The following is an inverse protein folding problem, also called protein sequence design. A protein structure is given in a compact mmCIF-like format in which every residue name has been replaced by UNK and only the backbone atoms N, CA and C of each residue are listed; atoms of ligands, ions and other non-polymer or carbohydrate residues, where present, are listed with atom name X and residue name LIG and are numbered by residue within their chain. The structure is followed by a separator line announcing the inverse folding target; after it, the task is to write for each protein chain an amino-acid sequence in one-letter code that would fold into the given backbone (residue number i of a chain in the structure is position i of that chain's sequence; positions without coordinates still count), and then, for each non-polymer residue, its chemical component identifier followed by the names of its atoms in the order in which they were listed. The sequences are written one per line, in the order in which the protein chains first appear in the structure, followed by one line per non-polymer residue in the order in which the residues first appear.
data_IF_942004743480
#
_entry.id   IF_942004743480
#
_cell.length_a   1.000
_cell.length_b   1.000
_cell.length_c   1.000
_cell.angle_alpha   90.00
_cell.angle_beta   90.00
_cell.angle_gamma   90.00
#
_symmetry.space_group_name_H-M   'P 1'
#
loop_
_entity.id
_entity.type
_entity.pdbx_description
1 polymer ?
#
# COMPACT_ATOMS: atom_id res chain seq x y z
N UNK A 1 -17.59 20.32 -16.33
CA UNK A 1 -18.16 19.15 -15.38
C UNK A 1 -17.84 18.46 -16.99
N UNK A 2 -17.38 17.31 -17.28
CA UNK A 2 -17.13 16.62 -17.94
C UNK A 2 -17.59 15.30 -17.56
N UNK A 3 -18.94 15.02 -18.41
CA UNK A 3 -20.17 13.92 -17.91
C UNK A 3 -19.14 12.87 -18.48
N UNK A 4 -18.34 11.73 -18.20
CA UNK A 4 -17.80 10.36 -18.47
C UNK A 4 -18.93 9.69 -19.23
N UNK A 5 -19.85 9.69 -20.38
CA UNK A 5 -21.26 8.71 -20.89
C UNK A 5 -20.61 7.66 -21.21
N UNK A 6 -19.05 7.34 -21.56
CA UNK A 6 -18.28 6.03 -22.01
C UNK A 6 -17.65 5.60 -21.37
N UNK A 7 -17.49 4.31 -21.14
CA UNK A 7 -16.40 3.48 -20.68
C UNK A 7 -15.16 3.60 -21.21
N UNK A 8 -14.12 4.20 -20.60
CA UNK A 8 -12.96 4.39 -20.85
C UNK A 8 -11.93 3.77 -22.17
N UNK A 9 -11.81 4.01 -23.36
CA UNK A 9 -11.56 2.74 -24.21
C UNK A 9 -10.22 2.68 -24.01
N UNK A 10 -9.75 0.94 -23.91
CA UNK A 10 -8.16 0.76 -23.18
C UNK A 10 -7.17 1.26 -25.09
N UNK A 11 -6.59 2.49 -24.52
CA UNK A 11 -5.50 3.15 -25.55
C UNK A 11 -4.24 1.91 -25.79
N UNK A 12 -4.00 2.33 -27.08
CA UNK A 12 -2.32 1.45 -27.55
C UNK A 12 -1.38 1.61 -26.71
N UNK A 13 -1.06 2.12 -25.66
CA UNK A 13 0.19 2.31 -24.81
C UNK A 13 -0.30 1.41 -23.96
N UNK A 14 -1.69 1.40 -23.19
CA UNK A 14 -2.03 0.87 -22.32
C UNK A 14 -1.98 -1.29 -22.49
N UNK A 15 -2.21 -1.25 -23.42
CA UNK A 15 -2.00 -3.00 -24.27
C UNK A 15 -0.40 -2.79 -23.95
N UNK A 16 0.28 -2.11 -24.45
CA UNK A 16 2.07 -1.85 -24.58
C UNK A 16 2.35 -2.02 -23.25
N UNK A 17 2.16 -1.32 -22.33
CA UNK A 17 2.70 -1.15 -20.88
C UNK A 17 2.09 -2.93 -20.75
N UNK A 18 0.83 -3.27 -20.21
CA UNK A 18 0.47 -4.34 -20.01
C UNK A 18 1.29 -5.46 -20.91
N UNK A 19 1.93 -5.85 -22.03
CA UNK A 19 2.70 -6.62 -22.45
C UNK A 19 4.31 -6.93 -21.73
N UNK A 20 4.41 -5.41 -21.53
CA UNK A 20 5.73 -5.08 -21.65
C UNK A 20 6.14 -5.49 -20.11
N UNK A 21 4.67 -5.15 -18.83
CA UNK A 21 4.77 -6.18 -17.18
C UNK A 21 4.69 -7.37 -17.40
N UNK A 22 4.04 -8.04 -18.29
CA UNK A 22 3.38 -9.75 -18.38
C UNK A 22 4.91 -10.31 -18.90
N UNK A 23 5.82 -9.60 -19.47
CA UNK A 23 7.13 -9.93 -20.02
C UNK A 23 8.40 -9.94 -18.93
N UNK A 24 8.04 -8.23 -18.46
CA UNK A 24 8.93 -8.53 -17.25
C UNK A 24 8.71 -9.63 -15.80
N UNK A 25 7.44 -9.92 -15.71
CA UNK A 25 6.99 -10.01 -14.30
C UNK A 25 6.97 -11.95 -14.39
N UNK A 26 6.85 -12.42 -15.96
CA UNK A 26 6.77 -13.79 -16.38
C UNK A 26 8.34 -14.55 -16.98
N UNK A 27 9.02 -13.65 -17.96
CA UNK A 27 10.30 -13.91 -18.20
C UNK A 27 11.47 -13.29 -17.91
N UNK A 28 11.04 -12.17 -17.60
CA UNK A 28 12.75 -11.43 -17.23
C UNK A 28 13.55 -11.31 -15.73
N UNK A 29 11.92 -11.64 -14.81
CA UNK A 29 12.31 -11.69 -13.48
C UNK A 29 12.79 -13.29 -13.30
N UNK A 30 12.08 -14.26 -13.36
CA UNK A 30 12.24 -15.48 -13.42
C UNK A 30 13.65 -15.66 -13.61
N UNK A 31 14.13 -15.36 -15.02
CA UNK A 31 15.42 -15.92 -15.71
C UNK A 31 16.50 -15.05 -14.82
N UNK A 32 16.26 -13.89 -14.12
CA UNK A 32 17.47 -12.85 -13.69
C UNK A 32 17.72 -14.07 -12.23
N UNK A 33 16.20 -14.92 -11.79
CA UNK A 33 16.85 -15.35 -10.69
C UNK A 33 16.92 -16.73 -10.63
N UNK A 34 17.07 -17.59 -12.04
CA UNK A 34 17.42 -18.89 -11.91
C UNK A 34 19.07 -18.68 -12.59
N UNK A 35 19.09 -17.41 -12.73
CA UNK A 35 20.56 -17.33 -13.11
C UNK A 35 21.54 -16.71 -11.96
N UNK A 36 20.74 -16.22 -11.09
CA UNK A 36 21.66 -15.78 -9.90
C UNK A 36 21.20 -17.18 -8.61
N UNK A 37 20.68 -17.91 -8.33
CA UNK A 37 20.20 -19.69 -8.14
C UNK A 37 21.71 -20.58 -8.25
N UNK A 38 21.96 -20.65 -10.43
CA UNK A 38 22.93 -21.18 -10.67
C UNK A 38 24.16 -20.56 -10.09
N UNK A 39 24.39 -19.60 -9.69
CA UNK A 39 25.72 -18.68 -9.91
C UNK A 39 25.78 -19.25 -8.12
N UNK A 40 24.54 -18.71 -7.44
CA UNK A 40 25.12 -18.69 -6.01
C UNK A 40 25.44 -20.16 -5.48
N UNK A 41 24.72 -21.50 -6.16
CA UNK A 41 24.70 -22.93 -5.21
C UNK A 41 25.99 -23.00 -5.01
N UNK A 42 27.14 -22.97 -5.61
CA UNK A 42 28.07 -23.25 -4.97
C UNK A 42 28.86 -22.65 -4.12
N UNK A 43 28.74 -21.47 -3.55
CA UNK A 43 29.91 -20.78 -3.22
C UNK A 43 29.03 -20.79 -1.67
N UNK A 44 27.53 -20.96 -1.89
CA UNK A 44 26.94 -21.16 -0.51
C UNK A 44 26.88 -22.67 0.29
N UNK A 45 27.35 -23.52 -0.86
CA UNK A 45 27.54 -24.79 -0.28
C UNK A 45 29.00 -24.93 0.28
N UNK A 46 29.68 -24.14 -0.50
CA UNK A 46 31.18 -24.21 0.23
C UNK A 46 31.14 -23.41 1.38
N UNK A 47 30.44 -22.45 1.76
CA UNK A 47 30.24 -21.51 2.83
C UNK A 47 29.93 -21.93 3.96
N UNK A 48 28.35 -22.63 4.25
CA UNK A 48 27.36 -22.90 4.78
C UNK A 48 27.53 -24.40 4.93
N UNK A 49 27.71 -25.22 4.00
CA UNK A 49 27.55 -26.91 4.06
C UNK A 49 26.50 -26.85 2.89
N UNK A 50 25.89 -28.12 3.02
CA UNK A 50 25.12 -28.61 2.24
C UNK A 50 23.59 -28.25 2.81
N UNK A 51 23.46 -28.53 3.92
CA UNK A 51 21.58 -28.13 4.54
C UNK A 51 21.28 -27.12 4.33
N UNK A 52 22.34 -26.44 4.91
CA UNK A 52 22.01 -24.73 5.34
C UNK A 52 22.17 -23.86 4.20
N UNK A 53 23.24 -23.95 3.21
CA UNK A 53 23.43 -23.34 1.79
C UNK A 53 22.00 -23.58 1.01
N UNK A 54 21.36 -25.46 1.03
CA UNK A 54 19.86 -25.25 0.26
C UNK A 54 19.26 -24.81 0.88
N UNK A 55 19.08 -24.42 2.10
CA UNK A 55 17.71 -23.80 2.86
C UNK A 55 17.66 -22.53 2.92
N UNK A 56 18.71 -21.52 2.60
CA UNK A 56 19.12 -20.31 2.49
C UNK A 56 18.94 -20.03 0.78
N UNK A 57 19.15 -20.98 0.33
CA UNK A 57 18.76 -20.54 -1.41
C UNK A 57 17.22 -20.65 -1.66
N UNK A 58 16.74 -21.63 -0.97
CA UNK A 58 15.26 -21.77 -1.07
C UNK A 58 14.83 -20.42 -0.26
N UNK A 59 14.70 -19.97 0.65
CA UNK A 59 14.44 -19.15 1.36
C UNK A 59 14.74 -17.42 1.05
N UNK A 60 15.87 -17.11 0.15
CA UNK A 60 15.89 -16.42 -0.78
C UNK A 60 15.37 -16.10 -2.07
N UNK A 61 15.17 -17.23 -2.47
CA UNK A 61 14.75 -17.36 -3.94
C UNK A 61 13.12 -17.51 -3.55
N UNK A 62 12.41 -17.88 -2.93
CA UNK A 62 11.40 -18.03 -2.57
C UNK A 62 10.94 -16.56 -2.31
N UNK A 63 11.52 -15.60 -1.83
CA UNK A 63 11.38 -13.99 -0.87
C UNK A 63 11.77 -13.29 -2.30
N UNK A 64 12.44 -13.76 -3.11
CA UNK A 64 12.67 -12.82 -4.30
C UNK A 64 12.02 -13.21 -5.44
N UNK A 65 11.29 -14.07 -5.55
CA UNK A 65 10.36 -14.40 -6.56
C UNK A 65 9.12 -14.37 -6.12
N UNK A 66 8.71 -14.60 -5.08
CA UNK A 66 7.68 -13.59 -4.23
C UNK A 66 6.88 -12.22 -4.80
N UNK A 67 8.79 -11.32 -3.79
CA UNK A 67 8.51 -9.97 -4.11
C UNK A 67 7.83 -9.44 -6.13
N UNK A 68 8.77 -10.37 -6.86
CA UNK A 68 9.17 -10.10 -8.26
C UNK A 68 6.99 -10.20 -8.13
N UNK A 69 6.46 -10.98 -8.12
CA UNK A 69 4.77 -11.30 -8.40
C UNK A 69 4.00 -10.26 -7.75
N UNK A 70 4.18 -9.96 -6.09
CA UNK A 70 3.21 -8.95 -5.52
C UNK A 70 3.50 -7.49 -6.08
N UNK A 71 4.94 -6.92 -5.98
CA UNK A 71 5.02 -5.70 -6.22
C UNK A 71 6.51 -5.60 -6.94
N UNK A 72 6.24 -5.28 -8.61
CA UNK A 72 7.62 -5.23 -9.02
C UNK A 72 7.96 -3.86 -9.03
N UNK A 73 7.31 -2.84 -8.50
CA UNK A 73 7.83 -1.32 -8.99
C UNK A 73 9.56 -1.19 -8.28
N UNK A 74 9.59 -1.73 -7.20
CA UNK A 74 10.76 -1.30 -6.91
C UNK A 74 12.24 -2.27 -7.04
N UNK A 75 11.33 -3.67 -7.66
CA UNK A 75 12.49 -4.60 -8.10
C UNK A 75 14.20 -4.19 -8.76
N UNK A 76 13.42 -3.74 -9.83
CA UNK A 76 14.38 -3.18 -10.36
C UNK A 76 15.25 -2.53 -9.94
N UNK A 77 15.33 -1.30 -9.42
CA UNK A 77 15.79 -0.11 -8.58
C UNK A 77 16.90 -1.53 -7.67
N UNK A 78 16.24 -2.43 -6.77
CA UNK A 78 17.36 -2.98 -5.95
C UNK A 78 18.04 -3.99 -6.81
N UNK A 79 17.66 -4.63 -8.34
CA UNK A 79 18.40 -5.31 -9.13
C UNK A 79 19.53 -4.60 -9.07
N UNK A 80 19.43 -3.06 -9.56
CA UNK A 80 20.81 -2.31 -10.20
C UNK A 80 21.65 -1.85 -9.28
N UNK A 81 21.13 -1.34 -8.33
CA UNK A 81 21.82 -1.23 -6.92
C UNK A 81 22.75 -2.46 -6.48
N UNK A 82 22.03 -3.51 -6.37
CA UNK A 82 22.63 -4.89 -5.67
C UNK A 82 24.04 -5.21 -7.04
N UNK A 83 23.58 -4.98 -8.04
CA UNK A 83 24.72 -4.81 -9.36
C UNK A 83 25.79 -3.84 -9.23
N UNK A 84 25.80 -2.58 -8.99
CA UNK A 84 26.26 -0.99 -8.52
C UNK A 84 27.37 -1.40 -7.37
N UNK A 85 26.40 -1.91 -6.56
CA UNK A 85 27.36 -1.95 -5.43
C UNK A 85 28.59 -3.08 -5.11
N UNK A 86 27.76 -4.31 -5.31
CA UNK A 86 28.28 -5.30 -4.89
C UNK A 86 28.99 -6.13 -5.87
N UNK A 87 29.31 -5.47 -7.22
CA UNK A 87 29.57 -6.01 -8.35
C UNK A 87 30.94 -4.49 -8.54
N UNK A 88 30.33 -3.39 -8.59
CA UNK A 88 31.45 -2.49 -8.66
C UNK A 88 32.06 -1.68 -7.75
N UNK A 89 31.33 -1.18 -7.16
CA UNK A 89 31.91 -0.27 -5.67
C UNK A 89 32.68 -1.12 -4.41
N UNK A 90 31.92 -2.15 -3.85
CA UNK A 90 32.86 -3.19 -2.89
C UNK A 90 32.86 -4.28 -3.67
N UNK A 91 33.44 -4.30 -4.64
CA UNK A 91 34.13 -5.91 -5.34
C UNK A 91 35.78 -6.41 -4.48
N UNK A 92 35.32 -7.44 -4.13
CA UNK A 92 36.25 -8.18 -3.27
C UNK A 92 36.18 -7.84 -1.17
N UNK A 93 35.30 -6.98 -1.08
CA UNK A 93 35.41 -6.62 0.68
C UNK A 93 33.70 -7.79 0.39
N UNK A 94 32.59 -8.28 0.31
CA UNK A 94 31.92 -9.23 1.04
C UNK A 94 31.92 -10.26 -0.43
N UNK A 95 32.01 -11.46 0.34
CA UNK A 95 32.67 -12.52 -0.63
C UNK A 95 30.40 -13.06 -0.73
N UNK A 96 29.87 -12.88 -0.16
CA UNK A 96 28.72 -13.04 -0.35
C UNK A 96 27.56 -13.42 -1.55
N UNK A 97 27.26 -14.26 -1.98
CA UNK A 97 26.46 -14.46 -3.17
C UNK A 97 25.83 -13.61 -3.45
N UNK A 98 25.65 -13.74 -4.99
CA UNK A 98 24.48 -12.60 -5.79
C UNK A 98 23.21 -12.69 -4.96
N UNK A 99 22.80 -13.98 -5.06
CA UNK A 99 21.49 -14.12 -4.00
C UNK A 99 21.20 -13.44 -2.93
N UNK A 100 21.90 -13.42 -1.69
CA UNK A 100 22.16 -13.32 -1.08
C UNK A 100 22.24 -11.50 -0.69
N UNK A 101 22.64 -11.09 -1.38
CA UNK A 101 22.82 -9.60 -1.65
C UNK A 101 21.55 -9.04 -2.18
N UNK A 102 21.17 -9.77 -3.46
CA UNK A 102 19.84 -9.07 -3.75
C UNK A 102 18.84 -9.35 -2.73
N UNK A 103 18.50 -10.56 -1.79
CA UNK A 103 17.33 -10.64 -1.13
C UNK A 103 17.51 -9.04 -0.03
N UNK A 104 18.94 -9.13 0.25
CA UNK A 104 19.81 -7.64 1.65
C UNK A 104 18.82 -6.40 0.89
N UNK A 105 19.60 -6.62 -0.31
CA UNK A 105 18.95 -5.39 -0.94
C UNK A 105 17.54 -5.07 -1.51
N UNK A 106 16.56 -5.78 -1.72
CA UNK A 106 15.55 -6.09 -2.17
C UNK A 106 14.69 -5.41 -0.61
N UNK A 107 15.01 -6.04 0.60
CA UNK A 107 14.66 -5.85 1.97
C UNK A 107 15.01 -4.37 2.37
N UNK A 108 16.26 -3.67 2.22
CA UNK A 108 17.03 -2.75 2.47
C UNK A 108 16.00 -1.64 1.51
N UNK A 109 15.66 -1.49 0.27
CA UNK A 109 15.07 -1.13 -0.34
C UNK A 109 13.47 -0.89 -0.35
N UNK A 110 12.97 -1.69 0.26
CA UNK A 110 11.45 -2.04 0.97
C UNK A 110 11.16 -1.01 2.24
N UNK A 111 12.48 -0.98 2.78
CA UNK A 111 12.50 -0.26 4.07
C UNK A 111 12.75 1.25 3.56
N UNK A 112 13.71 1.34 2.95
CA UNK A 112 13.98 2.83 2.28
C UNK A 112 12.51 3.74 1.84
N UNK A 113 12.17 3.02 1.27
CA UNK A 113 10.94 3.27 0.65
C UNK A 113 9.93 3.80 1.77
N UNK A 114 9.34 2.61 2.85
CA UNK A 114 8.73 3.23 3.85
C UNK A 114 9.49 4.08 4.24
N UNK A 115 11.00 4.07 4.68
CA UNK A 115 11.40 5.66 5.41
C UNK A 115 11.30 6.56 4.43
N UNK A 116 11.66 6.78 3.25
CA UNK A 116 11.25 7.99 2.45
C UNK A 116 10.15 8.39 2.14
N UNK A 117 9.29 6.91 2.10
CA UNK A 117 7.33 7.72 2.55
C UNK A 117 6.74 8.20 3.76
N UNK A 118 7.71 7.94 4.98
CA UNK A 118 7.42 8.82 6.45
C UNK A 118 8.28 9.60 6.63
N UNK A 119 9.98 10.15 5.77
CA UNK A 119 10.00 11.09 5.78
C UNK A 119 9.77 12.53 5.09
N UNK A 120 9.26 11.79 4.13
CA UNK A 120 8.53 12.79 2.86
C UNK A 120 6.89 13.45 3.48
N UNK A 121 6.57 12.42 3.89
CA UNK A 121 5.20 12.34 5.23
C UNK A 121 5.32 13.13 5.84
N UNK A 122 6.45 12.51 6.99
CA UNK A 122 6.12 13.24 8.87
C UNK A 122 7.05 14.49 8.91
N UNK A 123 8.30 14.77 7.72
CA UNK A 123 9.27 16.04 8.41
C UNK A 123 8.55 16.87 7.40
N UNK A 124 8.59 16.76 5.74
CA UNK A 124 8.51 17.98 4.82
C UNK A 124 7.19 18.04 4.20
N UNK A 125 6.65 16.99 3.76
CA UNK A 125 5.14 17.21 3.47
C UNK A 125 4.37 17.54 4.67
N UNK A 126 4.49 16.91 5.73
CA UNK A 126 3.64 17.37 6.96
C UNK A 126 3.83 18.80 7.72
N UNK A 127 5.37 19.29 7.55
CA UNK A 127 5.64 20.95 8.10
C UNK A 127 5.09 21.64 6.78
N UNK A 128 4.88 21.24 5.51
CA UNK A 128 4.46 22.00 4.28
C UNK A 128 2.98 22.34 4.77
N UNK A 129 2.34 20.89 4.50
CA UNK A 129 0.83 21.04 4.92
C UNK A 129 0.46 21.50 6.25
N UNK A 130 0.68 21.19 7.21
CA UNK A 130 0.30 21.66 8.12
C UNK A 130 0.19 23.26 8.41
N UNK A 131 1.69 23.81 7.57
CA UNK A 131 1.78 25.12 7.59
C UNK A 131 1.12 25.90 6.27
N UNK A 132 0.29 24.87 5.34
CA UNK A 132 -0.41 25.62 4.15
C UNK A 132 -1.76 25.43 4.79
N UNK A 133 -2.12 24.27 5.63
CA UNK A 133 -3.81 23.71 5.76
C UNK A 133 -4.00 24.56 7.62
N UNK A 134 -3.35 24.95 8.35
CA UNK A 134 -3.30 25.44 9.24
C UNK A 134 -3.40 26.91 9.09
N UNK A 135 -2.21 27.35 8.58
CA UNK A 135 -2.04 29.08 8.71
C UNK A 135 -2.75 29.44 7.33
N UNK A 136 -3.26 28.38 6.63
CA UNK A 136 -4.31 28.86 5.81
C UNK A 136 -3.94 30.64 4.83
N UNK A 137 -3.04 30.70 4.71
CA UNK A 137 -2.25 32.54 4.58
C UNK A 137 -3.43 33.12 4.06
N UNK A 138 -4.32 33.07 3.15
CA UNK A 138 -5.45 33.44 2.38
C UNK A 138 -6.83 33.24 3.32
N UNK A 139 -6.77 32.67 4.48
CA UNK A 139 -7.79 33.12 5.79
C UNK A 139 -7.34 33.26 7.46
N UNK A 140 -6.36 34.35 6.87
CA UNK A 140 -6.24 34.44 8.86
C UNK A 140 -6.95 35.16 9.52
N UNK A 141 -7.70 34.47 10.09
CA UNK A 141 -8.29 35.33 10.81
C UNK A 141 -7.59 35.31 12.20
N UNK A 142 -7.47 36.60 12.78
CA UNK A 142 -6.17 37.29 14.02
C UNK A 142 -6.85 36.59 14.96
N UNK A 143 -7.23 35.14 15.81
CA UNK A 143 -7.88 34.91 16.55
C UNK A 143 -6.59 34.07 17.57
N UNK A 144 -5.68 33.88 17.03
CA UNK A 144 -4.53 33.43 18.37
C UNK A 144 -3.08 33.48 17.32
N UNK A 145 -2.34 34.16 17.99
CA UNK A 145 -0.71 34.58 18.06
C UNK A 145 0.04 33.28 18.43
N UNK A 146 -0.24 32.71 19.27
CA UNK A 146 -0.24 31.13 19.70
C UNK A 146 -0.44 30.43 18.88
N UNK A 147 -0.76 30.23 17.82
CA UNK A 147 -0.16 29.16 16.92
C UNK A 147 1.52 29.21 16.25
N UNK A 148 1.26 31.02 15.45
CA UNK A 148 2.30 31.18 15.26
C UNK A 148 3.83 31.18 16.12
N UNK A 149 3.60 31.48 17.70
CA UNK A 149 4.84 31.21 18.37
C UNK A 149 4.94 29.66 18.74
N UNK A 150 3.86 28.95 18.86
CA UNK A 150 4.29 27.47 19.32
C UNK A 150 5.12 26.82 17.99
N UNK A 151 5.43 27.12 16.74
CA UNK A 151 5.58 26.47 15.56
C UNK A 151 6.79 26.21 15.83
N UNK A 152 7.83 27.55 16.02
CA UNK A 152 9.60 27.51 16.10
C UNK A 152 9.88 26.44 17.27
N UNK A 153 8.51 26.24 18.22
CA UNK A 153 9.37 25.29 19.49
C UNK A 153 9.18 23.72 19.41
N UNK A 154 8.49 23.54 17.77
CA UNK A 154 8.25 22.28 17.28
C UNK A 154 9.41 21.99 16.59
N UNK A 155 10.82 22.75 16.12
CA UNK A 155 11.78 22.63 15.60
C UNK A 155 12.66 21.88 16.19
N UNK A 156 12.87 22.04 17.53
CA UNK A 156 13.75 21.23 18.11
C UNK A 156 13.36 19.74 18.33
N UNK A 157 12.02 19.84 18.32
CA UNK A 157 11.49 18.27 18.49
C UNK A 157 12.21 17.28 17.23
N UNK A 158 12.15 18.39 16.18
CA UNK A 158 12.37 17.70 14.59
C UNK A 158 13.35 16.61 14.72
N UNK A 159 14.75 16.54 15.66
CA UNK A 159 15.74 15.39 15.22
C UNK A 159 15.14 14.36 16.49
N UNK A 160 14.56 14.63 17.19
CA UNK A 160 13.73 13.32 17.95
C UNK A 160 12.37 12.75 16.77
N UNK A 161 11.72 13.64 16.25
CA UNK A 161 11.26 12.95 15.08
C UNK A 161 11.61 12.10 13.84
N UNK A 162 12.67 12.69 13.78
CA UNK A 162 13.66 11.93 12.96
C UNK A 162 13.95 10.94 13.05
N UNK A 163 14.89 10.63 14.18
CA UNK A 163 15.13 9.12 14.70
C UNK A 163 13.79 8.47 15.28
N UNK A 164 12.92 9.02 16.18
CA UNK A 164 11.38 8.22 15.93
C UNK A 164 10.83 7.99 14.48
N UNK A 165 11.26 8.16 13.30
CA UNK A 165 10.21 7.86 12.01
C UNK A 165 11.43 7.03 11.59
N UNK A 166 13.18 7.03 12.08
CA UNK A 166 13.96 5.75 11.18
C UNK A 166 13.32 4.56 12.37
N UNK A 167 12.83 4.61 13.48
CA UNK A 167 12.57 3.69 14.54
C UNK A 167 11.53 2.96 14.46
N UNK A 168 10.28 3.98 13.97
CA UNK A 168 8.93 3.69 12.95
C UNK A 168 9.31 2.84 11.99
N UNK A 169 10.14 3.08 10.89
CA UNK A 169 10.48 2.49 10.24
C UNK A 169 11.03 0.84 9.87
N UNK A 170 12.15 1.23 10.42
CA UNK A 170 12.31 -0.18 11.39
C UNK A 170 11.58 -1.25 11.46
N UNK A 171 10.81 -1.39 12.38
CA UNK A 171 9.66 -1.81 13.21
C UNK A 171 8.26 -2.01 12.04
N UNK A 172 8.50 -0.88 10.83
CA UNK A 172 7.04 -1.13 10.39
C UNK A 172 6.13 -0.59 11.28
N UNK A 173 6.54 0.12 12.33
CA UNK A 173 5.11 0.47 13.51
C UNK A 173 4.60 2.03 12.98
N UNK A 174 3.27 2.31 12.87
CA UNK A 174 2.69 3.68 13.00
C UNK A 174 3.03 4.83 14.07
N UNK A 175 3.79 5.75 13.68
CA UNK A 175 3.56 7.30 14.56
C UNK A 175 2.16 7.22 15.33
N UNK A 176 2.29 7.39 16.27
CA UNK A 176 1.10 8.20 16.76
C UNK A 176 1.18 9.36 17.49
N UNK A 177 0.35 10.49 17.22
CA UNK A 177 0.83 11.83 18.16
C UNK A 177 0.13 11.53 19.04
N UNK A 178 0.51 12.31 20.68
CA UNK A 178 0.39 11.76 21.87
C UNK A 178 -0.62 13.21 22.07
N UNK A 179 -1.76 13.70 22.37
CA UNK A 179 -2.77 14.41 22.60
C UNK A 179 -2.97 15.27 21.65
N UNK A 180 -2.96 15.32 20.47
CA UNK A 180 -2.75 16.10 19.45
C UNK A 180 -1.53 17.11 19.39
N UNK A 181 -0.73 16.38 20.10
CA UNK A 181 0.98 17.77 20.10
C UNK A 181 2.18 16.66 19.07
N UNK A 182 2.82 17.89 18.77
CA UNK A 182 3.87 17.55 17.52
C UNK A 182 4.62 16.82 18.41
N UNK A 183 4.55 15.82 19.40
CA UNK A 183 5.27 14.77 20.09
C UNK A 183 4.62 12.96 19.40
N UNK A 184 5.04 12.52 19.18
CA UNK A 184 4.73 11.06 18.56
C UNK A 184 5.26 10.26 19.18
N UNK A 185 4.46 9.41 19.47
CA UNK A 185 5.13 7.97 19.74
C UNK A 185 5.14 6.61 18.93
N UNK A 186 5.76 5.80 18.63
CA UNK A 186 5.57 4.69 17.72
C UNK A 186 4.30 3.88 18.64
N UNK A 187 3.76 3.31 17.80
CA UNK A 187 2.62 2.57 18.22
C UNK A 187 2.96 1.27 18.01
N UNK A 188 1.88 0.58 18.62
CA UNK A 188 2.25 -1.13 17.98
C UNK A 188 2.15 -1.42 16.35
N UNK A 189 2.58 -2.89 15.88
CA UNK A 189 2.53 -2.42 14.50
C UNK A 189 0.97 -3.24 14.37
N UNK A 190 0.69 -2.44 13.35
CA UNK A 190 -0.68 -2.90 12.92
C UNK A 190 -1.15 -3.87 11.82
N UNK A 191 -1.46 -4.98 11.99
CA UNK A 191 -2.10 -5.55 10.36
C UNK A 191 -2.40 -5.23 9.36
N UNK A 192 -1.93 -5.27 8.32
CA UNK A 192 -2.97 -4.68 7.01
C UNK A 192 -4.06 -5.12 6.67
N UNK A 193 -4.50 -6.28 7.28
CA UNK A 193 -6.14 -6.85 7.92
C UNK A 193 -6.38 -6.20 8.89
N UNK A 194 -7.16 -5.33 8.36
CA UNK A 194 -8.14 -4.57 9.91
C UNK A 194 -9.16 -5.97 9.98
N UNK A 195 -9.24 -6.06 11.18
CA UNK A 195 -10.13 -7.37 11.90
C UNK A 195 -11.42 -6.76 12.50
N UNK A 196 -12.22 -6.67 11.84
CA UNK A 196 -13.62 -6.43 11.92
C UNK A 196 -14.38 -7.24 12.25
N UNK A 197 -15.42 -7.09 13.10
CA UNK A 197 -16.31 -8.40 13.68
C UNK A 197 -17.24 -8.19 12.36
N UNK A 198 -17.06 -10.05 11.95
CA UNK A 198 -17.87 -10.46 11.23
C UNK A 198 -19.17 -10.53 11.20
N UNK A 199 -19.83 -8.86 10.52
CA UNK A 199 -21.41 -9.04 10.38
C UNK A 199 -21.66 -9.93 9.47
N UNK A 200 -21.80 -11.02 9.84
CA UNK A 200 -23.23 -11.98 9.25
C UNK A 200 -24.15 -11.48 8.86
N UNK A 201 -24.01 -10.01 7.70
CA UNK A 201 -25.54 -9.64 6.85
C UNK A 201 -26.35 -11.28 5.99
N UNK A 202 -26.90 -11.39 6.60
CA UNK A 202 -27.67 -12.52 6.36
C UNK A 202 -29.15 -11.17 5.00
N UNK A 203 -29.31 -11.62 4.22
CA UNK A 203 -30.10 -10.83 3.24
C UNK A 203 -31.31 -11.36 3.96
N UNK A 204 -32.38 -9.83 3.74
CA UNK A 204 -33.39 -10.55 4.44
C UNK A 204 -34.53 -10.70 3.04
N UNK A 205 -34.41 -12.40 2.86
CA UNK A 205 -35.38 -12.87 2.13
C UNK A 205 -37.20 -12.50 2.11
N UNK A 206 -37.15 -11.35 1.25
CA UNK A 206 -38.59 -11.22 1.47
C UNK A 206 -39.65 -11.81 1.11
N UNK A 207 -39.14 -13.45 0.12
CA UNK A 207 -40.13 -14.37 -0.22
C UNK A 207 -41.32 -14.97 0.59
N UNK A 208 -40.36 -15.03 2.33
CA UNK A 208 -42.18 -15.36 3.20
C UNK A 208 -42.61 -14.18 4.01
N UNK A 209 -42.10 -13.12 3.99
CA UNK A 209 -42.34 -12.05 5.05
C UNK A 209 -44.16 -11.40 4.43
N UNK A 210 -45.21 -11.44 5.52
CA UNK A 210 -46.31 -11.10 5.35
C UNK A 210 -46.37 -9.67 4.59
N UNK A 211 -47.47 -9.30 3.76
CA UNK A 211 -47.44 -8.22 3.17
C UNK A 211 -47.54 -6.78 3.99
N UNK A 212 -48.02 -7.14 5.06
CA UNK A 212 -48.75 -6.14 5.94
C UNK A 212 -47.25 -6.17 7.27
N UNK A 213 -46.35 -6.89 6.99
CA UNK A 213 -45.09 -6.40 8.06
C UNK A 213 -44.01 -5.18 6.71
N UNK A 214 -44.77 -5.85 5.34
CA UNK A 214 -43.97 -4.39 4.97
C UNK A 214 -44.57 -3.06 4.67
N UNK A 215 -45.34 -2.94 4.91
CA UNK A 215 -46.70 -2.23 5.03
C UNK A 215 -47.20 -1.33 6.26
N UNK A 216 -46.31 -1.82 7.43
CA UNK A 216 -46.41 -1.64 8.88
C UNK A 216 -44.81 -0.53 8.95
N UNK A 217 -44.11 -1.07 7.86
CA UNK A 217 -42.40 -0.38 7.75
C UNK A 217 -42.29 0.21 7.21
N UNK A 218 -43.05 0.88 6.18
CA UNK A 218 -42.67 2.30 5.37
C UNK A 218 -42.25 3.68 6.37
N UNK A 219 -41.71 4.52 5.71
CA UNK A 219 -40.85 4.85 5.06
C UNK A 219 -39.59 5.91 5.98
N UNK A 220 -38.49 5.46 5.38
CA UNK A 220 -37.36 6.46 6.00
C UNK A 220 -36.41 6.21 7.30
N UNK A 221 -36.27 5.43 7.51
CA UNK A 221 -35.31 4.78 8.39
C UNK A 221 -34.62 3.53 8.42
N UNK A 222 -35.46 2.67 8.21
CA UNK A 222 -34.64 1.18 7.76
C UNK A 222 -34.15 1.55 5.85
N UNK A 223 -34.50 2.33 5.63
CA UNK A 223 -34.51 2.13 4.02
C UNK A 223 -32.78 2.41 3.59
N UNK A 224 -32.59 3.50 4.60
CA UNK A 224 -30.87 3.95 4.84
C UNK A 224 -30.22 3.07 5.05
N UNK A 225 -30.44 2.32 5.93
CA UNK A 225 -29.13 0.63 6.36
C UNK A 225 -29.60 -0.27 5.33
N UNK A 226 -30.54 -0.70 4.10
CA UNK A 226 -31.11 -1.29 3.68
C UNK A 226 -30.64 -1.00 2.36
N UNK A 227 -30.39 0.49 1.50
CA UNK A 227 -30.13 0.56 0.59
C UNK A 227 -28.59 0.67 0.90
N UNK A 228 -27.91 1.17 2.21
CA UNK A 228 -26.69 0.90 1.97
C UNK A 228 -25.72 -0.46 2.23
N UNK A 229 -26.56 -1.48 2.64
CA UNK A 229 -26.36 -2.89 2.48
C UNK A 229 -26.54 -3.25 0.67
N UNK A 230 -26.89 -2.69 0.27
CA UNK A 230 -27.65 -3.16 -1.32
C UNK A 230 -26.39 -2.92 -2.11
N UNK A 231 -26.23 -1.25 -1.94
CA UNK A 231 -25.02 -0.42 -2.53
C UNK A 231 -23.41 -1.32 -2.25
N UNK A 232 -23.27 -1.66 -0.52
CA UNK A 232 -22.35 -2.00 -0.54
C UNK A 232 -21.95 -3.70 -1.06
N UNK A 233 -22.65 -4.58 -1.39
CA UNK A 233 -23.18 -5.44 -2.33
C UNK A 233 -22.89 -5.39 -3.63
N UNK A 234 -23.56 -4.62 -4.22
CA UNK A 234 -23.11 -4.19 -5.67
C UNK A 234 -21.28 -3.69 -5.98
N UNK A 235 -21.44 -2.53 -5.36
CA UNK A 235 -20.22 -2.17 -5.30
C UNK A 235 -19.15 -2.98 -5.01
N UNK A 236 -19.28 -3.64 -4.31
CA UNK A 236 -18.22 -4.77 -3.73
C UNK A 236 -17.96 -6.16 -4.97
N UNK A 237 -19.47 -6.08 -5.60
CA UNK A 237 -19.22 -7.01 -6.29
C UNK A 237 -18.80 -6.78 -7.74
N UNK A 238 -18.24 -5.46 -8.62
CA UNK A 238 -18.33 -4.75 -9.06
C UNK A 238 -17.37 -4.31 -9.17
N UNK A 239 -16.32 -4.29 -7.87
CA UNK A 239 -14.39 -4.25 -7.18
C UNK A 239 -14.32 -5.91 -7.87
N UNK A 240 -15.02 -6.39 -7.27
CA UNK A 240 -14.42 -8.08 -7.46
C UNK A 240 -14.42 -8.46 -8.97
N UNK A 241 -15.02 -7.87 -9.85
CA UNK A 241 -15.00 -8.23 -11.07
C UNK A 241 -13.71 -7.63 -11.69
N UNK A 242 -13.92 -6.40 -11.66
CA UNK A 242 -13.20 -5.07 -12.93
C UNK A 242 -11.57 -4.46 -12.03
N UNK A 243 -11.12 -4.69 -10.31
CA UNK A 243 -10.58 -4.22 -9.46
C UNK A 243 -9.10 -4.81 -10.36
N UNK A 244 -9.16 -6.12 -10.20
CA UNK A 244 -7.68 -6.65 -10.17
C UNK A 244 -6.86 -6.17 -12.31
N UNK A 245 -8.07 -6.00 -13.20
CA UNK A 245 -7.92 -5.59 -14.47
C UNK A 245 -7.15 -4.00 -14.41
N UNK A 246 -8.09 -3.37 -13.94
CA UNK A 246 -7.94 -1.85 -13.38
C UNK A 246 -6.36 -1.36 -12.97
N UNK A 247 -6.04 -2.31 -11.69
CA UNK A 247 -5.34 -1.82 -10.91
C UNK A 247 -3.92 -2.57 -12.05
N UNK A 248 -4.17 -3.60 -12.95
CA UNK A 248 -2.96 -4.46 -14.00
C UNK A 248 -2.85 -3.66 -15.50
N UNK A 249 -4.25 -2.37 -15.86
CA UNK A 249 -3.88 -1.57 -16.28
C UNK A 249 -3.07 0.02 -15.79
N UNK A 250 -3.07 -0.06 -14.59
CA UNK A 250 -2.22 1.12 -13.93
C UNK A 250 -3.11 2.06 -13.91
N UNK A 251 -4.60 2.09 -14.09
CA UNK A 251 -5.57 2.80 -14.03
C UNK A 251 -5.28 3.61 -12.47
N UNK A 252 -5.06 3.12 -11.11
CA UNK A 252 -5.61 3.44 -10.09
C UNK A 252 -3.80 3.90 -9.45
N UNK A 253 -2.95 4.03 -10.56
CA UNK A 253 -1.52 4.55 -10.32
C UNK A 253 -0.36 3.34 -9.88
N UNK A 254 0.39 3.55 -9.19
CA UNK A 254 1.15 2.48 -9.00
C UNK A 254 0.39 1.94 -7.22
N UNK A 255 0.13 0.82 -7.06
CA UNK A 255 -0.19 0.22 -6.20
C UNK A 255 0.57 -0.63 -5.22
N UNK A 256 0.15 -0.83 -3.88
CA UNK A 256 1.10 -1.50 -2.84
C UNK A 256 0.41 -2.21 -1.79
N UNK A 257 0.83 -2.88 -1.49
CA UNK A 257 -0.26 -3.92 -0.39
C UNK A 257 -0.26 -2.67 1.22
N UNK A 258 -1.39 -2.62 1.62
CA UNK A 258 -1.98 -1.89 2.38
C UNK A 258 -2.13 -0.24 2.07
N UNK A 259 -2.32 0.00 0.83
CA UNK A 259 -2.60 1.32 0.01
C UNK A 259 -4.27 1.21 0.40
N UNK A 260 -4.72 3.08 0.69
CA UNK A 260 -6.17 3.40 0.93
C UNK A 260 -6.45 4.00 0.23
N UNK A 261 -7.50 3.38 -1.45
CA UNK A 261 -7.99 4.63 -1.62
C UNK A 261 -9.51 5.22 -1.34
N UNK A 262 -9.52 6.64 -2.23
CA UNK A 262 -11.05 7.02 -1.65
C UNK A 262 -11.53 7.26 -2.95
N UNK A 263 -12.45 6.93 -3.33
CA UNK A 263 -13.43 6.96 -4.29
C UNK A 263 -14.25 7.90 -4.10
N UNK A 264 -14.47 8.82 -5.10
CA UNK A 264 -15.72 9.95 -4.94
C UNK A 264 -16.12 9.70 -6.13
N UNK A 265 -17.60 9.74 -6.06
CA UNK A 265 -18.72 9.72 -7.25
C UNK A 265 -19.52 11.34 -6.35
N UNK A 266 -20.24 11.24 -7.74
CA UNK A 266 -21.15 12.59 -7.23
C UNK A 266 -21.94 12.36 -6.47
N UNK A 267 -22.33 11.25 -5.77
CA UNK A 267 -23.40 10.99 -4.58
C UNK A 267 -22.61 10.04 -3.51
N UNK A 268 -21.88 9.76 -3.82
CA UNK A 268 -21.05 8.15 -2.85
C UNK A 268 -19.56 8.28 -3.35
N UNK A 269 -19.56 8.42 -1.47
CA UNK A 269 -17.60 8.54 -1.14
C UNK A 269 -17.23 6.83 -0.57
N UNK A 270 -15.98 6.38 -0.55
CA UNK A 270 -16.30 5.14 -0.09
C UNK A 270 -14.96 4.85 -0.41
N UNK A 271 -13.79 4.34 0.99
CA UNK A 271 -12.59 4.03 1.13
C UNK A 271 -12.24 2.41 0.55
N UNK A 272 -11.59 2.19 -0.14
CA UNK A 272 -11.16 1.00 -0.52
C UNK A 272 -9.93 0.39 0.03
N UNK A 273 -9.34 -0.24 0.75
CA UNK A 273 -8.01 -0.56 1.36
C UNK A 273 -8.07 -2.09 0.25
N UNK A 274 -6.31 -1.88 -0.21
CA UNK A 274 -5.75 -3.31 -0.81
C UNK A 274 -5.61 -4.05 0.50
N UNK A 275 -5.70 -5.38 0.54
CA UNK A 275 -5.39 -6.14 1.85
C UNK A 275 -4.29 -6.38 1.34
N UNK A 276 -3.92 -7.64 -0.04
CA UNK A 276 -3.51 -8.39 -0.56
C UNK A 276 -3.18 -8.33 -1.85
N UNK A 277 -2.22 -8.21 -2.81
CA UNK A 277 -1.80 -8.16 -3.70
C UNK A 277 -0.95 -9.71 -4.21
N UNK A 278 -1.25 -10.35 -5.13
CA UNK A 278 -0.74 -11.48 -5.30
C UNK A 278 -0.69 -11.63 -6.94
N UNK A 279 -0.39 -12.82 -8.10
CA UNK A 279 -0.32 -12.63 -9.24
C UNK A 279 -1.95 -13.11 -9.61
N UNK A 280 -2.49 -12.45 -10.51
CA UNK A 280 -3.79 -12.41 -10.53
C UNK A 280 -4.61 -12.39 -9.53
N UNK A 281 -4.49 -12.06 -8.44
CA UNK A 281 -5.41 -11.86 -6.99
C UNK A 281 -5.25 -10.67 -6.65
N UNK A 282 -6.46 -10.01 -5.95
CA UNK A 282 -6.30 -8.95 -4.91
C UNK A 282 -7.54 -9.09 -3.73
N UNK A 283 -7.18 -8.76 -2.23
CA UNK A 283 -7.90 -8.71 -2.03
C UNK A 283 -7.86 -7.62 -0.84
N UNK A 284 -9.35 -7.36 -1.03
CA UNK A 284 -9.85 -5.71 -0.97
C UNK A 284 -10.58 -5.41 0.24
N UNK A 285 -10.22 -4.33 1.20
CA UNK A 285 -11.66 -4.26 2.20
C UNK A 285 -12.23 -2.71 1.95
N UNK A 286 -13.63 -2.97 1.89
CA UNK A 286 -14.51 -1.78 1.53
C UNK A 286 -14.69 -1.35 3.04
N UNK A 287 -15.27 0.47 3.54
CA UNK A 287 -15.45 0.87 4.08
C UNK A 287 -15.82 2.28 3.96
N UNK A 288 -16.50 2.82 4.95
CA UNK A 288 -16.89 4.04 4.91
C UNK A 288 -17.76 4.69 3.85
N UNK A 289 -18.67 4.24 3.71
CA UNK A 289 -19.69 4.60 2.43
C UNK A 289 -20.42 5.66 3.12
N UNK A 290 -20.12 6.75 2.15
CA UNK A 290 -20.88 7.96 3.05
C UNK A 290 -21.71 8.56 1.43
N UNK A 291 -23.40 8.98 1.87
CA UNK A 291 -24.28 9.36 0.68
C UNK A 291 -24.05 10.98 0.96
N UNK A 292 -24.07 11.90 -0.31
CA UNK A 292 -24.52 12.83 0.04
C UNK A 292 -25.92 12.62 -0.50
N UNK A 293 -26.68 13.22 0.32
CA UNK A 293 -28.25 13.43 0.20
C UNK A 293 -28.63 14.59 -0.53
#
# INVERSE_FOLDING_TARGET
MVTFKEPAHVMWFERVQVIMWFVEKNALYPLVLLSALTVSLAPLIEQFGLPVGCLILVVCSMRCLRGAFTDASWHFVALAFTLLIFKFDLQGRYKEPILVNLFVMLLATNKMYELLLKLTGSVFFFQLRFVITYIAPWQITWGSAFHAFAQPFSVPHSAMLFIQAIVSSALSAPLSPVLGSAIFFTSYVRPIKFWERDYNTKRVDHSNTRLSSQLERNPGGSDDNNLNSIFYEHLTRSLQKSLYGDLALGRWGTVSQGDCFVLTSDNLNCLVHIVELANGLVTFQLRGLEFRG
#
